data_IF_018268013152
#
_entry.id   IF_018268013152
#
_cell.length_a   1.000
_cell.length_b   1.000
_cell.length_c   1.000
_cell.angle_alpha   90.00
_cell.angle_beta   90.00
_cell.angle_gamma   90.00
#
_symmetry.space_group_name_H-M   'P 1'
#
loop_
_entity.id
_entity.type
_entity.pdbx_description
1 polymer ?
#
# COMPACT_ATOMS: atom_id res chain seq x y z
N UNK A 1 -54.91 -58.93 -40.64
CA UNK A 1 -55.76 -58.06 -40.16
C UNK A 1 -55.05 -56.92 -39.23
N UNK A 2 -54.75 -55.64 -39.73
CA UNK A 2 -55.44 -54.78 -40.64
C UNK A 2 -54.81 -53.35 -40.71
N UNK A 3 -54.71 -52.52 -42.18
CA UNK A 3 -54.63 -51.68 -42.33
C UNK A 3 -53.18 -50.60 -41.38
N UNK A 4 -52.52 -49.99 -42.06
CA UNK A 4 -52.69 -48.65 -43.44
C UNK A 4 -52.50 -47.41 -42.91
N UNK A 5 -51.83 -46.38 -43.14
CA UNK A 5 -51.74 -45.43 -43.52
C UNK A 5 -50.21 -44.42 -42.79
N UNK A 6 -49.33 -44.10 -43.71
CA UNK A 6 -50.18 -43.18 -44.68
C UNK A 6 -48.91 -41.95 -45.06
N UNK A 7 -48.57 -41.78 -46.29
CA UNK A 7 -47.25 -40.79 -46.51
C UNK A 7 -47.76 -39.31 -46.73
N UNK A 8 -47.31 -38.23 -45.60
CA UNK A 8 -47.56 -37.03 -46.00
C UNK A 8 -46.70 -36.11 -46.94
N UNK A 9 -46.65 -35.79 -47.52
CA UNK A 9 -46.32 -34.72 -48.78
C UNK A 9 -45.62 -33.90 -48.46
N UNK A 10 -44.56 -33.10 -49.26
CA UNK A 10 -43.72 -31.79 -49.10
C UNK A 10 -44.75 -30.68 -48.62
N UNK A 11 -43.64 -30.10 -47.95
CA UNK A 11 -43.97 -28.18 -48.00
C UNK A 11 -42.65 -27.38 -48.07
N UNK A 12 -42.29 -27.33 -49.51
CA UNK A 12 -40.96 -26.65 -48.83
C UNK A 12 -41.35 -25.44 -48.90
N UNK A 13 -41.45 -24.23 -48.22
CA UNK A 13 -41.46 -22.81 -47.77
C UNK A 13 -40.08 -22.22 -47.82
N UNK A 14 -40.10 -21.15 -49.05
CA UNK A 14 -39.12 -20.43 -49.08
C UNK A 14 -38.53 -19.29 -48.09
N UNK A 15 -37.70 -19.76 -46.98
CA UNK A 15 -37.18 -18.45 -46.70
C UNK A 15 -36.25 -17.48 -47.36
N UNK A 16 -37.39 -16.37 -47.67
CA UNK A 16 -36.96 -15.21 -47.96
C UNK A 16 -35.94 -14.39 -47.03
N UNK A 17 -34.46 -14.73 -47.28
CA UNK A 17 -33.03 -14.40 -46.43
C UNK A 17 -33.47 -12.70 -46.83
N UNK A 18 -34.16 -12.22 -45.83
CA UNK A 18 -33.53 -10.83 -45.03
C UNK A 18 -32.26 -10.26 -44.63
N UNK A 19 -31.39 -9.57 -45.41
CA UNK A 19 -29.89 -9.50 -44.82
C UNK A 19 -30.54 -8.34 -44.07
N UNK A 20 -30.29 -8.37 -42.89
CA UNK A 20 -30.72 -7.34 -41.64
C UNK A 20 -29.37 -6.77 -41.82
N UNK A 21 -29.35 -5.49 -42.11
CA UNK A 21 -27.97 -4.80 -41.94
C UNK A 21 -27.92 -4.66 -40.53
N UNK A 22 -27.26 -5.07 -39.42
CA UNK A 22 -27.30 -4.58 -38.70
C UNK A 22 -26.45 -3.33 -38.15
N UNK A 23 -26.97 -2.02 -37.78
CA UNK A 23 -25.67 -1.26 -37.73
C UNK A 23 -24.44 -1.69 -36.97
N UNK A 24 -23.24 -1.54 -36.76
CA UNK A 24 -21.93 -1.58 -36.35
C UNK A 24 -22.49 -1.28 -34.80
N UNK A 25 -22.37 -2.35 -33.95
CA UNK A 25 -22.61 -2.03 -32.26
C UNK A 25 -21.27 -0.87 -32.04
N UNK A 26 -22.21 0.21 -31.38
CA UNK A 26 -21.44 1.10 -30.93
C UNK A 26 -19.92 0.65 -29.66
N UNK A 27 -18.70 1.07 -30.21
CA UNK A 27 -17.68 0.33 -28.90
C UNK A 27 -17.91 0.66 -27.99
N UNK A 28 -18.39 -0.32 -27.14
CA UNK A 28 -17.98 -0.93 -25.43
C UNK A 28 -17.48 0.40 -25.10
N UNK A 29 -17.93 1.44 -24.50
CA UNK A 29 -17.17 2.28 -23.34
C UNK A 29 -15.62 1.91 -22.70
N UNK A 30 -14.74 1.57 -22.53
CA UNK A 30 -13.75 1.04 -22.46
C UNK A 30 -13.63 1.71 -20.51
N UNK A 31 -14.47 1.68 -19.51
CA UNK A 31 -14.20 1.91 -18.32
C UNK A 31 -13.13 2.90 -17.79
N UNK A 32 -13.10 3.81 -17.63
CA UNK A 32 -12.09 4.94 -16.77
C UNK A 32 -11.74 4.82 -15.80
N UNK A 33 -10.61 4.54 -15.72
CA UNK A 33 -9.71 3.87 -14.26
C UNK A 33 -8.89 4.87 -14.45
N UNK A 34 -8.52 5.33 -13.63
CA UNK A 34 -7.29 6.12 -12.92
C UNK A 34 -6.52 5.51 -11.48
N UNK A 35 -5.12 5.80 -11.99
CA UNK A 35 -4.35 5.22 -10.77
C UNK A 35 -3.53 6.53 -10.01
N UNK A 36 -2.93 6.14 -9.11
CA UNK A 36 -1.97 7.06 -7.92
C UNK A 36 -1.44 6.16 -7.11
N UNK A 37 -0.21 6.52 -7.08
CA UNK A 37 0.76 5.79 -6.10
C UNK A 37 0.86 6.09 -4.94
N UNK A 38 1.09 4.89 -3.93
CA UNK A 38 0.82 5.63 -2.50
C UNK A 38 1.89 5.36 -1.86
N UNK A 39 1.65 5.21 -0.48
CA UNK A 39 3.05 4.06 0.30
C UNK A 39 2.14 3.74 1.26
N UNK A 40 2.48 2.55 1.92
CA UNK A 40 1.68 1.40 2.77
C UNK A 40 3.45 0.76 3.34
N UNK A 41 3.34 0.50 4.37
CA UNK A 41 4.66 -0.15 5.67
C UNK A 41 5.60 -0.06 4.58
N UNK A 42 6.40 0.98 3.57
CA UNK A 42 7.92 0.70 3.58
C UNK A 42 7.69 -0.01 2.19
N UNK A 43 6.42 -0.18 1.45
CA UNK A 43 5.94 -0.61 0.44
C UNK A 43 5.61 0.63 -1.00
N UNK A 44 5.72 0.79 -1.77
CA UNK A 44 5.07 1.67 -3.11
C UNK A 44 4.05 0.48 -3.62
N UNK A 45 2.65 1.40 -3.61
CA UNK A 45 1.36 1.02 -3.90
C UNK A 45 0.46 1.36 -5.09
N UNK A 46 0.28 1.02 -6.29
CA UNK A 46 -0.52 1.98 -6.70
C UNK A 46 -2.10 1.54 -6.60
N UNK A 47 -2.71 2.33 -6.40
CA UNK A 47 -4.27 2.46 -6.31
C UNK A 47 -5.38 2.74 -7.45
N UNK A 48 -6.16 2.17 -8.03
CA UNK A 48 -6.54 2.39 -9.22
C UNK A 48 -8.00 2.22 -9.03
N UNK A 49 -8.62 3.45 -9.28
CA UNK A 49 -10.38 3.84 -9.10
C UNK A 49 -10.73 3.54 -10.46
N UNK A 50 -12.06 2.64 -10.87
CA UNK A 50 -12.79 2.54 -11.75
C UNK A 50 -14.02 3.53 -12.14
N UNK A 51 -15.03 3.27 -12.94
CA UNK A 51 -16.43 3.53 -12.58
C UNK A 51 -17.20 2.47 -11.35
N UNK A 52 -18.32 3.37 -11.23
CA UNK A 52 -18.88 2.72 -10.18
C UNK A 52 -17.95 1.90 -8.78
N UNK A 53 -17.59 2.98 -8.44
CA UNK A 53 -16.73 3.13 -7.45
C UNK A 53 -15.32 1.65 -7.00
N UNK A 54 -15.23 1.10 -8.26
CA UNK A 54 -14.48 -0.22 -7.92
C UNK A 54 -12.85 0.54 -7.14
N UNK A 55 -12.17 -0.20 -6.68
CA UNK A 55 -11.00 0.23 -5.39
C UNK A 55 -10.17 -1.08 -5.56
N UNK A 56 -8.61 -1.19 -6.49
CA UNK A 56 -8.28 -2.04 -6.09
C UNK A 56 -6.83 -1.54 -5.73
N UNK A 57 -5.73 -2.00 -4.91
CA UNK A 57 -4.66 -1.93 -4.32
C UNK A 57 -3.95 -2.39 -4.68
N UNK A 58 -2.81 -2.72 -5.39
CA UNK A 58 -1.78 -3.79 -6.19
C UNK A 58 -0.13 -2.99 -5.29
N UNK A 59 0.37 -4.33 -5.39
CA UNK A 59 1.93 -4.09 -5.31
C UNK A 59 2.56 -3.21 -6.65
N UNK A 60 3.42 -2.19 -6.07
CA UNK A 60 3.99 -1.55 -7.66
C UNK A 60 5.44 -1.70 -6.89
N UNK A 61 5.96 -1.34 -5.84
CA UNK A 61 7.08 -1.62 -5.60
C UNK A 61 6.97 -2.44 -3.79
N UNK A 62 7.18 -4.04 -3.76
CA UNK A 62 7.22 -4.92 -2.68
C UNK A 62 8.39 -4.46 -1.38
N UNK A 63 8.15 -4.05 -0.39
CA UNK A 63 9.64 -3.75 0.46
C UNK A 63 10.04 -5.48 0.33
N UNK A 64 11.09 -5.37 0.70
CA UNK A 64 12.34 -6.97 1.04
C UNK A 64 11.09 -7.99 1.98
N UNK A 65 10.68 -7.88 3.06
CA UNK A 65 9.84 -8.68 3.91
C UNK A 65 9.13 -8.94 3.84
N UNK A 66 8.24 -8.53 2.60
CA UNK A 66 7.08 -9.13 2.06
C UNK A 66 6.71 -9.97 0.14
N UNK A 67 7.69 -9.44 0.12
CA UNK A 67 8.46 -10.19 -1.05
C UNK A 67 8.97 -11.36 -0.87
N UNK A 68 9.31 -11.58 0.27
CA UNK A 68 9.89 -13.07 0.70
C UNK A 68 9.03 -13.56 1.18
N UNK A 69 7.49 -12.97 1.56
CA UNK A 69 6.39 -13.40 2.05
C UNK A 69 5.25 -13.76 0.68
N UNK A 70 5.97 -13.69 -0.79
CA UNK A 70 5.48 -13.82 -1.93
C UNK A 70 4.63 -13.01 -2.16
N UNK A 71 4.60 -11.68 -2.44
CA UNK A 71 4.13 -10.85 -2.70
C UNK A 71 5.36 -9.82 -3.85
N UNK A 72 4.51 -10.20 -5.34
CA UNK A 72 5.61 -9.25 -6.40
C UNK A 72 5.06 -8.49 -6.73
N UNK A 73 5.87 -7.17 -7.65
CA UNK A 73 5.10 -6.21 -8.18
C UNK A 73 3.95 -6.77 -9.23
N UNK A 74 2.66 -6.14 -9.16
CA UNK A 74 1.20 -6.38 -9.55
C UNK A 74 0.48 -6.95 -8.81
N UNK A 75 1.33 -7.73 -7.63
CA UNK A 75 0.62 -8.43 -6.76
C UNK A 75 -0.83 -7.91 -6.11
N UNK A 76 -2.15 -8.17 -6.24
CA UNK A 76 -3.37 -7.39 -5.33
C UNK A 76 -3.26 -7.36 -3.96
N UNK A 77 -3.13 -6.24 -3.36
CA UNK A 77 -3.26 -6.38 -2.09
C UNK A 77 -4.51 -6.51 -1.19
N UNK A 78 -5.73 -5.12 -2.13
CA UNK A 78 -6.77 -4.77 -2.04
C UNK A 78 -7.78 -5.11 -2.93
N UNK A 79 -9.00 -5.39 -2.87
CA UNK A 79 -9.80 -4.93 -3.42
C UNK A 79 -11.35 -4.44 -2.81
N UNK A 80 -12.20 -3.80 -3.56
CA UNK A 80 -13.23 -3.29 -2.90
C UNK A 80 -14.14 -2.04 -3.58
N UNK A 81 -14.94 -1.52 -2.57
CA UNK A 81 -15.67 -0.18 -3.38
C UNK A 81 -15.65 1.09 -2.59
N UNK A 82 -15.33 2.18 -3.47
CA UNK A 82 -14.90 3.45 -2.59
C UNK A 82 -16.44 4.13 -2.69
N UNK A 83 -17.63 5.19 -2.08
CA UNK A 83 -18.50 5.14 -2.01
C UNK A 83 -18.15 6.87 -2.45
N UNK A 84 -19.21 7.28 -3.26
CA UNK A 84 -19.25 9.00 -3.17
C UNK A 84 -18.86 9.59 -2.09
N UNK A 85 -19.26 9.38 -1.03
CA UNK A 85 -19.41 9.84 0.50
C UNK A 85 -17.22 9.81 1.26
N UNK A 86 -17.10 9.05 0.13
CA UNK A 86 -15.22 8.26 0.79
C UNK A 86 -15.47 7.34 1.74
N UNK A 87 -16.22 6.13 1.98
CA UNK A 87 -16.16 5.13 2.86
C UNK A 87 -15.93 4.03 1.51
N UNK A 88 -15.23 3.28 2.46
CA UNK A 88 -14.53 2.33 1.58
C UNK A 88 -14.79 0.82 2.40
N UNK A 89 -14.93 -0.14 1.66
CA UNK A 89 -15.10 -1.23 2.17
C UNK A 89 -14.72 -2.79 0.95
N UNK A 90 -14.32 -3.60 1.50
CA UNK A 90 -13.68 -4.56 0.28
C UNK A 90 -12.55 -5.82 1.72
N UNK A 91 -11.94 -6.00 0.83
CA UNK A 91 -10.98 -7.80 1.20
C UNK A 91 -9.68 -7.32 1.18
N UNK A 92 -8.45 -7.07 1.91
CA UNK A 92 -7.83 -6.95 2.22
C UNK A 92 -6.40 -8.54 2.27
N UNK A 93 -5.24 -8.66 2.22
CA UNK A 93 -4.70 -9.81 1.81
C UNK A 93 -3.33 -9.87 3.19
N UNK A 94 -3.43 -10.48 3.30
CA UNK A 94 -2.17 -11.55 4.40
C UNK A 94 -1.23 -12.54 3.31
N UNK A 95 -0.07 -11.97 2.92
CA UNK A 95 0.88 -13.00 2.86
C UNK A 95 1.94 -13.20 3.65
N UNK A 96 2.03 -15.27 3.09
CA UNK A 96 3.16 -15.79 3.78
C UNK A 96 3.71 -16.85 2.89
N UNK A 97 5.18 -17.21 2.83
CA UNK A 97 5.38 -18.09 2.31
C UNK A 97 5.37 -19.27 2.39
N UNK A 98 4.57 -19.69 3.98
CA UNK A 98 4.21 -20.81 4.63
C UNK A 98 3.14 -21.21 4.17
N UNK A 99 1.75 -20.51 4.33
CA UNK A 99 0.83 -20.31 4.77
C UNK A 99 -0.12 -20.06 3.48
N UNK A 100 0.76 -18.99 2.13
CA UNK A 100 0.17 -19.04 1.36
C UNK A 100 -0.67 -17.29 1.75
N UNK A 101 -1.99 -17.13 0.55
CA UNK A 101 -2.39 -15.68 0.97
C UNK A 101 -3.62 -15.97 1.41
N UNK A 102 -4.32 -15.18 3.04
CA UNK A 102 -5.48 -15.22 3.35
C UNK A 102 -6.06 -13.83 3.29
N UNK A 103 -7.55 -14.07 3.06
CA UNK A 103 -8.28 -12.13 2.67
C UNK A 103 -8.92 -12.40 4.33
N UNK A 104 -9.16 -10.77 4.46
CA UNK A 104 -10.12 -10.49 5.54
C UNK A 104 -10.75 -9.57 5.05
N UNK A 105 -12.30 -8.94 6.16
CA UNK A 105 -12.74 -7.90 5.19
C UNK A 105 -11.85 -6.91 6.17
N UNK A 106 -11.88 -5.30 5.39
CA UNK A 106 -12.09 -4.11 6.00
C UNK A 106 -12.78 -2.96 5.35
N UNK A 107 -12.87 -2.00 6.67
CA UNK A 107 -13.60 -1.09 6.32
C UNK A 107 -12.99 0.14 6.64
N UNK A 108 -13.58 1.55 6.18
CA UNK A 108 -12.34 2.24 6.27
C UNK A 108 -13.03 3.84 5.62
N UNK A 109 -12.33 4.74 5.19
CA UNK A 109 -12.27 5.79 4.16
C UNK A 109 -11.36 6.58 3.62
N UNK A 110 -11.20 7.15 2.37
CA UNK A 110 -10.34 8.21 1.90
C UNK A 110 -10.67 9.43 2.32
N UNK A 111 -9.87 9.99 2.88
CA UNK A 111 -10.02 11.55 3.49
C UNK A 111 -8.99 12.43 3.38
N UNK A 112 -8.31 13.27 2.76
CA UNK A 112 -7.52 14.23 2.34
C UNK A 112 -6.11 13.60 1.69
N UNK A 113 -6.57 12.81 0.92
CA UNK A 113 -5.73 12.20 0.52
C UNK A 113 -5.23 10.59 0.76
N UNK A 114 -5.89 10.13 2.14
CA UNK A 114 -4.86 9.47 2.70
C UNK A 114 -6.14 8.13 3.06
N UNK A 115 -5.89 7.09 2.21
CA UNK A 115 -6.93 5.76 2.59
C UNK A 115 -6.24 5.50 3.83
N UNK A 116 -7.29 5.12 4.94
CA UNK A 116 -7.20 4.29 6.23
C UNK A 116 -8.63 3.33 6.51
N UNK A 117 -7.96 2.43 5.79
CA UNK A 117 -8.54 0.91 5.98
C UNK A 117 -8.51 0.11 7.92
N UNK A 118 -9.49 -0.60 8.45
CA UNK A 118 -9.29 -1.27 9.50
C UNK A 118 -10.26 -2.70 9.52
N UNK A 119 -9.61 -3.87 9.52
CA UNK A 119 -10.14 -5.21 10.07
C UNK A 119 -9.61 -6.15 10.72
N UNK A 120 -10.26 -7.14 10.94
CA UNK A 120 -9.92 -8.04 12.05
C UNK A 120 -8.67 -9.42 11.11
N UNK A 121 -7.99 -8.96 10.85
CA UNK A 121 -6.70 -9.81 10.41
C UNK A 121 -6.48 -11.43 10.82
N UNK A 122 -6.36 -12.62 10.45
CA UNK A 122 -6.41 -14.03 10.86
C UNK A 122 -5.16 -14.19 11.23
N UNK A 123 -4.68 -14.34 11.98
CA UNK A 123 -3.45 -15.14 12.72
C UNK A 123 -3.53 -16.66 12.46
N UNK A 124 -2.51 -17.03 11.53
CA UNK A 124 -2.33 -18.46 11.54
C UNK A 124 -1.01 -19.52 11.70
N UNK A 125 -1.72 -20.46 12.52
CA UNK A 125 -0.72 -21.18 13.30
C UNK A 125 0.21 -22.42 12.78
N UNK A 126 0.17 -23.62 13.15
CA UNK A 126 0.74 -24.72 12.55
C UNK A 126 -0.16 -25.21 11.84
N UNK A 127 -0.24 -25.84 10.22
CA UNK A 127 -1.13 -26.36 9.46
C UNK A 127 -1.42 -24.96 8.71
N UNK A 128 -1.56 -23.79 9.40
CA UNK A 128 -2.20 -22.56 8.32
C UNK A 128 -3.27 -22.41 9.26
N UNK A 129 -3.76 -23.12 10.17
CA UNK A 129 -5.00 -22.94 10.65
C UNK A 129 -5.27 -21.44 11.55
N UNK A 130 -6.51 -21.01 11.17
CA UNK A 130 -6.67 -19.48 12.10
C UNK A 130 -6.64 -19.97 13.68
N UNK A 131 -5.76 -19.57 14.46
CA UNK A 131 -6.04 -19.75 15.94
C UNK A 131 -6.30 -18.49 16.79
N UNK A 132 -6.03 -17.08 16.18
CA UNK A 132 -6.59 -16.28 16.63
C UNK A 132 -6.80 -14.73 15.80
N UNK A 133 -7.37 -13.49 16.04
CA UNK A 133 -7.79 -12.81 15.63
C UNK A 133 -7.15 -11.61 15.87
N UNK A 134 -6.51 -10.53 15.11
CA UNK A 134 -5.71 -9.44 15.42
C UNK A 134 -6.80 -8.07 14.61
N UNK A 135 -7.28 -6.80 15.06
CA UNK A 135 -7.06 -5.57 14.80
C UNK A 135 -5.97 -5.35 14.10
N UNK A 136 -6.30 -5.02 12.64
CA UNK A 136 -5.48 -4.49 11.61
C UNK A 136 -5.48 -3.28 11.28
N UNK A 137 -4.36 -2.42 10.91
CA UNK A 137 -5.01 -1.29 10.45
C UNK A 137 -3.99 -0.44 9.52
N UNK A 138 -4.75 -0.70 7.98
CA UNK A 138 -4.06 -0.05 6.61
C UNK A 138 -4.50 1.28 6.65
N UNK A 139 -3.09 1.82 6.65
CA UNK A 139 -2.69 3.00 6.14
C UNK A 139 -1.90 3.18 4.87
N UNK A 140 -2.30 4.19 4.06
CA UNK A 140 -1.81 4.52 2.75
C UNK A 140 -1.94 5.58 2.26
N UNK A 141 -0.61 6.74 2.29
CA UNK A 141 -0.46 7.85 2.23
C UNK A 141 -0.03 7.79 0.58
N UNK A 142 -1.00 9.57 -0.12
CA UNK A 142 0.22 9.48 -1.50
C UNK A 142 1.69 9.65 -1.40
N UNK A 143 1.86 8.76 -2.40
CA UNK A 143 3.32 9.01 -2.83
C UNK A 143 3.60 10.59 -3.00
N UNK A 144 4.34 11.59 -2.46
CA UNK A 144 4.49 12.88 -2.90
C UNK A 144 4.56 13.07 -4.50
N UNK A 145 3.84 13.75 -5.11
CA UNK A 145 4.13 14.20 -6.39
C UNK A 145 5.82 14.74 -6.20
N UNK A 146 6.54 13.87 -6.84
CA UNK A 146 7.57 14.92 -7.55
C UNK A 146 7.65 15.49 -8.68
N UNK A 147 6.58 16.47 -8.43
CA UNK A 147 6.29 17.65 -9.46
C UNK A 147 7.15 18.17 -10.00
N UNK A 148 7.63 17.70 -11.40
CA UNK A 148 8.60 18.51 -11.89
C UNK A 148 9.75 17.11 -12.86
N UNK A 149 9.71 15.94 -12.63
CA UNK A 149 10.18 15.31 -13.59
C UNK A 149 9.29 14.04 -14.43
N UNK A 150 8.77 14.07 -15.97
CA UNK A 150 8.22 13.41 -16.51
C UNK A 150 8.59 12.06 -15.80
N UNK A 151 7.89 10.91 -15.90
CA UNK A 151 7.81 9.52 -16.04
C UNK A 151 9.01 9.15 -16.94
N UNK A 152 10.38 9.45 -16.79
CA UNK A 152 10.97 8.63 -17.86
C UNK A 152 11.21 7.22 -17.80
N UNK A 153 11.08 6.15 -18.44
CA UNK A 153 10.47 4.91 -18.22
C UNK A 153 11.88 4.24 -17.20
N UNK A 154 11.08 3.95 -16.43
CA UNK A 154 12.11 3.42 -14.71
C UNK A 154 11.28 1.71 -15.18
N UNK A 155 12.52 1.31 -16.00
CA UNK A 155 12.99 -0.21 -16.08
C UNK A 155 13.97 -0.43 -14.91
N UNK A 156 13.03 -0.74 -13.90
CA UNK A 156 13.90 -1.36 -12.55
C UNK A 156 14.15 -2.56 -13.24
N UNK A 157 15.93 -2.57 -13.61
CA UNK A 157 17.09 -3.69 -13.63
C UNK A 157 16.87 -4.25 -12.13
N UNK A 158 16.51 -5.99 -12.71
CA UNK A 158 15.72 -6.89 -11.62
C UNK A 158 16.65 -7.45 -10.97
N UNK A 159 17.98 -6.85 -10.81
CA UNK A 159 19.25 -7.11 -10.09
C UNK A 159 20.07 -6.07 -10.33
N UNK A 160 20.47 -5.95 -9.52
CA UNK A 160 21.94 -4.53 -9.36
C UNK A 160 23.29 -5.62 -9.70
N UNK A 161 24.12 -4.89 -10.68
CA UNK A 161 25.33 -5.52 -11.34
C UNK A 161 26.09 -5.94 -10.19
N UNK A 162 26.97 -7.24 -10.30
CA UNK A 162 27.45 -8.10 -9.27
C UNK A 162 28.29 -6.96 -8.18
N UNK A 163 28.65 -6.93 -7.06
CA UNK A 163 29.24 -5.96 -6.59
C UNK A 163 28.10 -4.52 -6.01
N UNK A 164 27.58 -4.58 -6.13
CA UNK A 164 26.26 -3.58 -5.83
C UNK A 164 25.29 -4.30 -5.25
N UNK A 165 24.69 -3.21 -3.94
CA UNK A 165 23.30 -3.37 -3.31
C UNK A 165 22.05 -2.25 -3.63
N UNK A 166 21.15 -2.96 -3.81
CA UNK A 166 19.94 -2.21 -3.84
C UNK A 166 19.45 -0.95 -2.78
N UNK A 167 19.80 0.42 -2.76
CA UNK A 167 18.88 1.24 -1.79
C UNK A 167 18.69 2.71 -2.19
N UNK A 168 17.45 2.88 -1.34
CA UNK A 168 17.03 4.41 -1.92
C UNK A 168 16.30 4.50 -3.45
N UNK A 169 16.33 3.54 -3.90
CA UNK A 169 15.71 3.59 -5.27
C UNK A 169 17.07 3.60 -6.60
N UNK A 170 18.26 2.87 -5.80
CA UNK A 170 19.51 2.96 -6.66
C UNK A 170 20.49 1.86 -6.60
N UNK A 171 21.01 1.78 -7.50
CA UNK A 171 22.08 0.04 -6.93
C UNK A 171 23.68 1.17 -6.69
N UNK A 172 24.01 0.69 -5.48
CA UNK A 172 25.19 1.25 -4.65
C UNK A 172 26.36 0.14 -4.52
N UNK A 173 27.57 0.22 -4.19
CA UNK A 173 28.63 -0.70 -4.48
C UNK A 173 28.47 -1.11 -3.32
N UNK A 174 28.99 -2.42 -3.32
CA UNK A 174 29.17 -3.55 -1.86
C UNK A 174 30.25 -3.00 -1.37
N UNK A 175 30.99 -1.97 -0.81
CA UNK A 175 32.01 -1.50 -0.24
C UNK A 175 31.93 -2.24 1.26
N UNK A 176 32.51 -3.38 1.63
CA UNK A 176 32.72 -3.67 3.19
C UNK A 176 34.72 -3.65 2.65
N UNK A 177 35.46 -3.88 3.86
CA UNK A 177 35.74 -3.20 5.03
C UNK A 177 35.70 -1.53 5.55
N UNK A 178 35.23 -1.33 6.64
CA UNK A 178 35.45 -0.61 8.07
C UNK A 178 36.58 0.51 7.44
N UNK A 179 36.04 1.70 6.64
CA UNK A 179 36.32 3.07 7.33
C UNK A 179 35.65 3.30 8.62
N UNK A 180 35.89 4.01 9.62
CA UNK A 180 34.80 4.41 10.26
C UNK A 180 34.07 5.90 9.32
N UNK A 181 33.22 5.20 9.24
CA UNK A 181 32.06 5.74 8.19
C UNK A 181 32.49 7.15 9.02
N UNK A 182 32.54 8.53 8.39
CA UNK A 182 31.93 9.34 8.72
C UNK A 182 30.27 9.61 8.95
N UNK A 183 30.54 9.80 9.81
CA UNK A 183 28.61 10.13 10.40
C UNK A 183 28.11 10.49 9.01
N UNK A 184 27.12 9.25 8.22
CA UNK A 184 26.32 9.42 7.59
C UNK A 184 25.09 10.54 8.02
N UNK A 185 25.40 11.65 7.53
CA UNK A 185 24.27 12.60 8.03
C UNK A 185 23.67 12.19 7.23
N UNK A 186 22.22 11.74 7.32
CA UNK A 186 21.06 11.65 6.22
C UNK A 186 21.34 13.53 6.04
N UNK A 187 21.11 13.47 4.09
CA UNK A 187 20.06 14.43 4.13
C UNK A 187 18.83 15.26 4.79
N UNK A 188 19.30 16.50 5.41
CA UNK A 188 18.01 16.77 6.18
C UNK A 188 16.77 16.53 5.50
N UNK A 189 15.93 15.52 6.48
CA UNK A 189 14.52 14.99 6.36
C UNK A 189 13.72 16.55 5.99
N UNK A 190 13.27 16.68 4.62
CA UNK A 190 12.54 17.50 4.42
C UNK A 190 11.25 17.31 5.36
N UNK A 191 10.97 18.05 6.28
CA UNK A 191 9.76 17.40 7.33
C UNK A 191 8.75 18.17 6.22
N UNK A 192 7.59 17.12 5.98
CA UNK A 192 6.47 17.24 5.92
C UNK A 192 5.54 19.09 5.75
N UNK A 193 5.43 19.50 4.77
CA UNK A 193 5.27 20.99 5.25
C UNK A 193 4.26 21.46 6.27
N UNK A 194 4.64 22.27 7.21
CA UNK A 194 4.12 22.98 8.09
C UNK A 194 2.24 22.81 7.70
N UNK A 195 1.33 22.35 8.21
CA UNK A 195 -0.04 22.67 8.10
C UNK A 195 -1.09 21.29 8.52
N UNK A 196 -0.52 20.36 8.02
CA UNK A 196 -1.34 19.34 8.58
C UNK A 196 -1.69 17.81 9.98
N UNK A 197 -0.99 19.08 10.84
CA UNK A 197 -1.07 18.49 12.40
C UNK A 197 0.33 19.17 12.90
N UNK A 198 0.08 19.06 14.37
CA UNK A 198 1.00 19.46 15.18
C UNK A 198 1.54 18.13 16.02
N UNK A 199 0.82 16.85 15.62
CA UNK A 199 1.40 15.76 16.72
C UNK A 199 1.89 14.94 15.96
N UNK A 200 2.62 14.27 16.73
CA UNK A 200 4.14 13.07 16.45
C UNK A 200 3.43 11.94 17.13
N UNK A 201 3.67 10.39 16.50
CA UNK A 201 3.82 9.45 17.22
C UNK A 201 5.36 9.36 17.72
N UNK A 202 5.85 8.58 18.55
CA UNK A 202 7.02 8.56 19.40
C UNK A 202 7.46 7.62 19.75
N UNK A 203 8.07 6.55 19.35
CA UNK A 203 8.55 5.27 19.38
C UNK A 203 10.10 4.92 20.36
N UNK A 204 10.39 6.11 21.24
CA UNK A 204 11.50 6.20 21.81
C UNK A 204 12.31 7.38 21.65
N UNK A 205 12.45 7.68 23.02
CA UNK A 205 13.78 9.34 23.36
C UNK A 205 15.19 8.53 23.56
N UNK A 206 16.12 9.20 22.98
CA UNK A 206 17.57 8.32 22.68
C UNK A 206 18.31 9.84 22.95
N UNK A 207 19.36 9.63 23.81
CA UNK A 207 20.42 10.20 23.86
C UNK A 207 21.19 10.18 22.10
N UNK A 208 21.50 9.51 21.93
CA UNK A 208 22.40 9.40 20.39
C UNK A 208 21.59 9.27 19.60
N UNK A 209 21.70 10.19 18.13
CA UNK A 209 20.98 9.79 17.01
C UNK A 209 20.78 8.63 16.23
N UNK A 210 22.38 8.02 16.76
CA UNK A 210 22.32 6.83 16.09
C UNK A 210 21.61 5.49 16.71
N UNK A 211 20.72 5.62 17.77
CA UNK A 211 20.29 4.64 18.58
C UNK A 211 18.84 5.14 17.83
N UNK A 212 18.16 6.71 18.09
CA UNK A 212 17.02 6.73 17.10
C UNK A 212 17.02 6.36 15.74
N UNK A 213 18.31 6.50 14.85
CA UNK A 213 18.18 5.64 13.64
C UNK A 213 18.03 4.40 13.84
N UNK A 214 18.60 2.98 14.53
CA UNK A 214 18.30 2.05 14.14
C UNK A 214 17.04 2.10 14.83
N UNK A 215 16.30 2.34 16.13
CA UNK A 215 14.30 2.36 16.04
C UNK A 215 13.97 2.83 15.09
N UNK A 216 13.97 4.06 14.24
CA UNK A 216 13.40 4.30 13.46
C UNK A 216 12.88 3.16 11.98
N UNK A 217 14.69 2.73 11.79
CA UNK A 217 14.92 1.59 10.71
C UNK A 217 14.05 0.13 11.36
N UNK A 218 13.73 -0.06 12.20
CA UNK A 218 13.01 -1.19 12.91
C UNK A 218 11.53 -1.29 12.77
N UNK A 219 11.06 0.08 12.67
CA UNK A 219 9.49 0.55 12.57
C UNK A 219 9.67 0.97 10.52
N UNK A 220 10.58 1.24 10.16
CA UNK A 220 10.16 1.37 8.49
C UNK A 220 9.28 2.13 8.28
N UNK A 221 9.20 2.59 7.35
CA UNK A 221 7.99 3.36 6.34
C UNK A 221 8.14 4.69 7.18
N UNK A 222 7.13 5.30 7.16
CA UNK A 222 7.66 6.78 7.87
C UNK A 222 8.12 7.43 8.74
N UNK A 223 8.75 6.31 9.89
CA UNK A 223 9.26 6.30 11.14
C UNK A 223 10.65 7.12 10.33
N UNK A 224 10.95 8.46 11.26
CA UNK A 224 12.18 8.81 10.64
C UNK A 224 13.03 9.44 12.05
N UNK A 225 14.06 10.27 12.23
CA UNK A 225 14.78 10.59 13.03
C UNK A 225 14.34 12.19 13.43
N UNK A 226 14.06 12.88 14.90
CA UNK A 226 13.72 14.26 14.86
C UNK A 226 14.60 15.04 15.95
N UNK A 227 15.42 15.71 15.93
CA UNK A 227 15.92 16.53 16.98
C UNK A 227 14.61 17.13 17.95
N UNK A 228 14.81 16.90 19.29
CA UNK A 228 13.77 17.55 20.36
C UNK A 228 13.50 18.87 20.75
N UNK A 229 14.84 19.71 20.06
CA UNK A 229 15.30 20.87 20.08
C UNK A 229 14.11 21.42 18.81
N UNK A 230 13.75 21.29 17.70
CA UNK A 230 12.56 21.64 16.80
C UNK A 230 10.77 21.28 17.46
N UNK A 231 11.14 21.08 18.98
CA UNK A 231 9.69 20.79 19.42
C UNK A 231 9.45 21.23 20.38
N UNK A 232 9.27 22.72 21.14
CA UNK A 232 8.98 23.27 22.25
C UNK A 232 8.43 22.66 23.57
N UNK A 233 7.43 21.99 22.72
CA UNK A 233 6.33 20.86 24.27
C UNK A 233 7.50 19.43 24.36
N UNK A 234 8.69 19.40 23.84
CA UNK A 234 9.21 18.01 23.93
C UNK A 234 10.28 18.01 24.76
N UNK A 235 11.03 17.46 25.25
CA UNK A 235 12.29 18.03 26.43
C UNK A 235 13.28 17.87 25.33
N UNK A 236 13.84 18.98 25.50
CA UNK A 236 14.75 19.37 24.34
C UNK A 236 16.27 18.27 25.29
N UNK A 237 16.79 18.23 23.78
CA UNK A 237 18.53 17.34 23.74
C UNK A 237 18.41 15.78 23.75
N UNK A 238 17.16 15.56 23.06
CA UNK A 238 16.98 14.34 22.91
C UNK A 238 16.89 14.06 21.33
N UNK A 239 17.28 12.10 20.61
CA UNK A 239 16.57 12.62 19.18
C UNK A 239 15.73 11.21 19.13
N UNK A 240 14.36 11.77 18.78
CA UNK A 240 13.53 10.56 18.76
C UNK A 240 13.15 9.72 17.49
N UNK A 241 12.64 8.36 17.75
CA UNK A 241 11.99 7.72 16.55
C UNK A 241 10.83 8.15 16.52
N UNK A 242 10.69 8.98 15.52
CA UNK A 242 9.15 9.66 15.06
C UNK A 242 8.10 9.56 13.54
N UNK A 243 7.05 9.66 14.25
CA UNK A 243 6.25 9.73 12.64
C UNK A 243 5.01 10.99 13.14
N UNK A 244 5.09 11.63 11.85
CA UNK A 244 4.62 13.12 12.68
C UNK A 244 3.94 14.35 11.24
N UNK A 245 4.07 15.16 11.68
CA UNK A 245 3.25 16.45 10.39
C UNK A 245 1.72 15.72 10.69
N UNK A 246 0.91 14.92 12.15
CA UNK A 246 -0.01 14.55 11.94
C UNK A 246 -1.16 15.36 13.04
N UNK A 247 -2.19 15.02 12.23
CA UNK A 247 -3.43 15.42 13.31
C UNK A 247 -3.45 14.46 14.69
N UNK A 248 -4.13 14.87 15.84
CA UNK A 248 -4.15 13.53 16.93
C UNK A 248 -4.45 12.35 16.75
N UNK A 249 -5.45 12.06 15.94
CA UNK A 249 -5.22 10.67 15.75
C UNK A 249 -4.92 10.40 15.32
N UNK A 250 -3.92 10.92 14.19
CA UNK A 250 -3.47 10.25 13.24
C UNK A 250 -2.16 9.65 14.42
N UNK A 251 -1.98 10.72 14.86
CA UNK A 251 -0.21 10.24 15.90
C UNK A 251 -0.54 9.22 16.51
N UNK A 252 -2.06 9.30 17.26
CA UNK A 252 -2.60 8.29 18.44
C UNK A 252 -2.52 6.55 17.39
N UNK A 253 -2.94 6.50 16.27
CA UNK A 253 -3.25 5.55 15.53
C UNK A 253 -1.79 4.81 15.15
N UNK A 254 -0.68 5.55 14.77
CA UNK A 254 0.63 5.21 14.51
C UNK A 254 1.39 4.38 15.88
N UNK A 255 0.92 5.63 16.91
CA UNK A 255 1.75 5.16 18.43
C UNK A 255 1.04 3.96 18.66
N UNK A 256 -0.38 3.43 18.49
CA UNK A 256 -1.13 1.97 18.64
C UNK A 256 0.12 1.38 17.77
N UNK A 257 0.65 1.29 16.32
CA UNK A 257 0.67 0.59 15.60
C UNK A 257 2.87 0.15 16.05
N UNK A 258 2.72 0.91 17.01
CA UNK A 258 4.24 1.10 17.29
C UNK A 258 4.46 0.49 19.33
N UNK A 259 2.95 0.03 19.93
CA UNK A 259 3.08 0.04 20.95
C UNK A 259 3.90 -0.91 21.88
N UNK A 260 4.30 -1.84 21.18
CA UNK A 260 5.36 -2.81 21.52
C UNK A 260 6.67 -2.22 21.75
N UNK A 261 7.01 -0.90 21.28
CA UNK A 261 8.26 -0.32 21.25
C UNK A 261 7.68 0.97 22.57
N UNK A 262 6.78 0.62 23.39
CA UNK A 262 6.05 1.97 24.32
C UNK A 262 5.74 3.40 23.67
N UNK A 263 5.72 2.93 22.41
CA UNK A 263 5.34 4.32 21.42
C UNK A 263 3.58 5.05 21.95
N UNK A 264 3.95 6.43 22.07
CA UNK A 264 3.04 7.45 22.58
C UNK A 264 2.73 8.78 21.45
N UNK A 265 1.63 9.18 21.46
CA UNK A 265 1.71 10.91 20.77
C UNK A 265 1.78 11.98 21.60
N UNK A 266 2.46 12.74 20.71
CA UNK A 266 2.76 14.28 21.52
C UNK A 266 2.64 15.24 20.60
N UNK A 267 2.34 16.49 20.58
CA UNK A 267 2.29 17.42 20.38
C UNK A 267 3.75 18.13 20.54
N UNK A 268 4.20 18.92 19.20
CA UNK A 268 5.32 19.63 18.73
C UNK A 268 5.49 20.85 19.28
N UNK A 269 4.21 21.23 19.27
CA UNK A 269 4.54 22.87 19.88
C UNK A 269 2.81 23.49 20.53
#
# INVERSE_FOLDING_TARGET
MAHGSSGSLLRAAGALLLLLLLPPAPPAAASACSAKEFLHNGSLMEVQRCDGGALTITYKAPRPGIAQQGAGPGTLFFNGIEKPDGTITGQARLFSARCGIATYPVTGSHRNGIIALSGTAPIRGKGCRVVRHQNDYLLFTPAAPYAGRAPGPHIVPAQCPPGQIYTGGQCVPNSGPLVPARPFVPPPVQLPAPGSGDWYAIAGSFRSQAQAEARAQQLGGVWHVLHTQHCPNMTPGYWIATAGGFSKSQAQAYARSARRFGAYAKRCH
#
